data_IF_738508292880
#
_entry.id   IF_738508292880
#
_cell.length_a   1.000
_cell.length_b   1.000
_cell.length_c   1.000
_cell.angle_alpha   90.00
_cell.angle_beta   90.00
_cell.angle_gamma   90.00
#
_symmetry.space_group_name_H-M   'P 1'
#
loop_
_entity.id
_entity.type
_entity.pdbx_description
1 polymer ?
#
# COMPACT_ATOMS: atom_id res chain seq x y z
N UNK A 1 20.24 -7.60 5.17
CA UNK A 1 18.90 -7.31 5.29
C UNK A 1 17.95 -8.15 6.34
N UNK A 2 18.03 -8.02 7.14
CA UNK A 2 16.63 -8.22 7.86
C UNK A 2 15.45 -9.43 7.45
N UNK A 3 15.17 -10.32 7.30
CA UNK A 3 14.52 -11.40 6.96
C UNK A 3 13.40 -11.86 7.52
N UNK A 4 12.02 -12.13 7.40
CA UNK A 4 10.73 -12.51 8.45
C UNK A 4 10.19 -11.08 8.95
N UNK A 5 10.56 -10.05 8.52
CA UNK A 5 9.78 -8.62 9.58
C UNK A 5 8.12 -8.80 9.08
N UNK A 6 7.42 -9.08 10.18
CA UNK A 6 6.72 -9.78 10.01
C UNK A 6 5.35 -7.64 9.90
N UNK A 7 4.53 -7.98 8.63
CA UNK A 7 3.69 -6.83 8.80
C UNK A 7 2.40 -7.17 9.29
N UNK A 8 1.91 -6.73 10.55
CA UNK A 8 0.54 -7.27 10.43
C UNK A 8 -0.68 -6.22 9.88
N UNK A 9 -2.34 -7.03 10.10
CA UNK A 9 -2.73 -6.27 9.13
C UNK A 9 -3.26 -4.86 9.72
N UNK A 10 -2.73 -4.44 10.57
CA UNK A 10 -3.41 -2.93 11.13
C UNK A 10 -2.24 -2.23 10.68
N UNK A 11 -0.48 -1.97 9.97
CA UNK A 11 0.00 -2.05 9.68
C UNK A 11 -0.27 -1.46 8.03
N UNK A 12 -0.43 -2.78 7.25
CA UNK A 12 -1.35 -3.07 6.18
C UNK A 12 -2.59 -2.28 6.08
N UNK A 13 -2.98 -1.84 6.63
CA UNK A 13 -4.24 -1.17 6.77
C UNK A 13 -3.71 0.02 6.59
N UNK A 14 -3.08 0.83 6.65
CA UNK A 14 -2.48 2.04 6.62
C UNK A 14 -2.16 2.52 5.75
N UNK A 15 -1.86 1.44 5.02
CA UNK A 15 -1.36 1.72 3.10
C UNK A 15 -2.74 2.39 2.57
N UNK A 16 -2.00 3.49 1.91
CA UNK A 16 -3.38 3.87 0.88
C UNK A 16 -3.68 3.59 -0.35
N UNK A 17 -4.08 2.44 -0.13
CA UNK A 17 -4.18 1.31 -1.45
C UNK A 17 -5.71 1.69 -1.68
N UNK A 18 -5.71 2.25 -3.27
CA UNK A 18 -7.03 2.71 -3.89
C UNK A 18 -7.24 1.31 -4.90
N UNK A 19 -8.33 1.08 -5.26
CA UNK A 19 -9.14 0.32 -7.06
C UNK A 19 -8.98 1.36 -8.08
N UNK A 20 -7.96 0.77 -8.89
CA UNK A 20 -7.70 1.60 -9.81
C UNK A 20 -8.52 0.61 -11.12
N UNK A 21 -8.69 0.86 -12.51
CA UNK A 21 -9.03 0.26 -13.22
C UNK A 21 -8.00 -0.87 -14.06
N UNK A 22 -8.36 -1.68 -14.10
CA UNK A 22 -7.60 -3.14 -14.98
C UNK A 22 -6.37 -2.12 -15.90
N UNK A 23 -5.46 -2.76 -15.64
CA UNK A 23 -4.06 -2.50 -16.29
C UNK A 23 -3.34 -3.86 -17.36
N UNK A 24 -4.00 -4.73 -17.03
CA UNK A 24 -3.66 -6.30 -17.50
C UNK A 24 -2.80 -6.91 -16.58
N UNK A 25 -2.13 -6.36 -15.70
CA UNK A 25 -1.30 -7.74 -14.26
C UNK A 25 -2.33 -7.04 -12.85
N UNK A 26 -2.39 -5.47 -13.11
CA UNK A 26 -2.61 -4.83 -11.51
C UNK A 26 -4.26 -4.50 -11.99
N UNK A 27 -4.47 -3.73 -10.80
CA UNK A 27 -5.72 -2.81 -10.51
C UNK A 27 -6.28 -2.17 -9.11
N UNK A 28 -4.90 -1.71 -8.68
CA UNK A 28 -4.80 -0.90 -7.33
C UNK A 28 -3.61 -0.13 -7.42
N UNK A 29 -3.51 1.26 -7.00
CA UNK A 29 -2.60 2.43 -6.93
C UNK A 29 -2.50 2.64 -5.38
N UNK A 30 -1.41 2.78 -5.08
CA UNK A 30 -0.99 3.72 -3.77
C UNK A 30 -0.60 4.66 -4.13
N UNK A 31 -1.07 5.62 -3.00
CA UNK A 31 -1.46 7.62 -3.02
C UNK A 31 -0.24 7.44 -2.07
N UNK A 32 0.87 8.61 -2.28
CA UNK A 32 1.06 9.10 -0.89
C UNK A 32 0.73 10.02 0.26
N UNK A 33 1.59 9.65 1.51
CA UNK A 33 1.16 10.23 2.52
C UNK A 33 0.38 11.59 2.07
N UNK A 34 -0.45 12.86 2.49
CA UNK A 34 -0.29 13.98 2.74
C UNK A 34 0.84 14.43 3.74
N UNK A 35 1.76 15.32 2.66
CA UNK A 35 3.01 15.38 3.23
C UNK A 35 2.19 17.07 4.69
N UNK A 36 2.71 16.94 6.04
CA UNK A 36 2.45 17.31 7.08
C UNK A 36 3.35 18.81 6.76
N UNK A 37 2.19 19.63 6.65
CA UNK A 37 2.22 20.96 6.33
C UNK A 37 2.98 21.66 7.60
#
# INVERSE_FOLDING_TARGET
>A
YPTGVVVTDAELATVQLERDPFHGEWNYAIHPHASPT
#
